data_IF_387017211219
#
_entry.id   IF_387017211219
#
_cell.length_a   1.000
_cell.length_b   1.000
_cell.length_c   1.000
_cell.angle_alpha   90.00
_cell.angle_beta   90.00
_cell.angle_gamma   90.00
#
_symmetry.space_group_name_H-M   'P 1'
#
loop_
_entity.id
_entity.type
_entity.pdbx_description
1 polymer ?
#
# COMPACT_ATOMS: atom_id res chain seq x y z
N UNK A 1 -2.49 11.48 15.99
CA UNK A 1 -2.51 10.14 14.54
C UNK A 1 -1.26 9.41 15.13
N UNK A 2 -0.78 8.16 15.62
CA UNK A 2 0.12 7.04 15.54
C UNK A 2 1.32 7.79 14.63
N UNK A 3 2.35 7.78 15.05
CA UNK A 3 3.65 7.69 13.97
C UNK A 3 3.37 6.74 12.80
N UNK A 4 3.60 6.98 11.59
CA UNK A 4 3.86 5.65 10.57
C UNK A 4 5.40 5.28 10.80
N UNK A 5 5.47 4.82 11.16
CA UNK A 5 6.91 4.16 11.93
C UNK A 5 7.26 2.70 11.16
N UNK A 6 8.37 2.59 10.90
CA UNK A 6 8.37 1.37 9.99
C UNK A 6 8.59 -0.13 11.15
N UNK A 7 8.25 -0.90 10.46
CA UNK A 7 7.98 -2.51 11.72
C UNK A 7 9.56 -3.13 10.33
N UNK A 8 10.88 -2.81 11.63
CA UNK A 8 11.67 -4.10 10.82
C UNK A 8 11.62 -5.46 11.11
N UNK A 9 10.69 -6.14 11.90
CA UNK A 9 10.27 -7.55 11.71
C UNK A 9 9.27 -8.11 10.81
N UNK A 10 8.48 -6.96 10.17
CA UNK A 10 7.80 -6.82 8.74
C UNK A 10 8.58 -6.52 7.49
N UNK A 11 9.83 -6.41 7.61
CA UNK A 11 11.01 -6.09 6.53
C UNK A 11 10.00 -4.67 6.07
N UNK A 12 9.69 -3.58 7.10
CA UNK A 12 8.83 -2.60 5.99
C UNK A 12 10.28 -1.39 6.15
N UNK A 13 10.64 -1.09 5.04
CA UNK A 13 11.68 0.03 5.08
C UNK A 13 10.93 1.27 4.09
N UNK A 14 11.48 2.47 4.45
CA UNK A 14 10.55 3.64 4.13
C UNK A 14 11.48 4.73 2.82
N UNK A 15 10.87 4.70 1.75
CA UNK A 15 11.69 5.13 0.79
C UNK A 15 12.28 6.42 0.98
N UNK A 16 13.37 7.04 -0.14
CA UNK A 16 13.93 8.46 0.55
C UNK A 16 12.93 9.67 0.36
N UNK A 17 12.82 10.66 0.09
CA UNK A 17 11.27 11.87 0.38
C UNK A 17 11.39 11.99 -1.55
N UNK A 18 12.17 12.33 -1.74
CA UNK A 18 12.65 12.47 -2.99
C UNK A 18 11.85 11.23 -3.79
N UNK A 19 11.78 10.00 -3.64
CA UNK A 19 11.04 8.77 -4.04
C UNK A 19 9.45 8.88 -3.99
N UNK A 20 9.29 9.20 -2.81
CA UNK A 20 7.95 9.37 -2.04
C UNK A 20 7.28 10.33 -3.24
N UNK A 21 8.00 11.26 -3.39
CA UNK A 21 7.23 12.85 -3.88
C UNK A 21 7.14 11.93 -5.21
N UNK A 22 7.95 11.50 -5.72
CA UNK A 22 8.00 11.09 -7.68
C UNK A 22 7.26 9.98 -7.68
N UNK A 23 6.72 9.17 -6.72
CA UNK A 23 5.62 7.85 -6.93
C UNK A 23 4.59 8.75 -6.82
N UNK A 24 4.24 9.49 -5.88
CA UNK A 24 3.10 10.35 -5.62
C UNK A 24 2.81 10.93 -6.90
N UNK A 25 3.56 11.54 -6.99
CA UNK A 25 2.91 12.38 -8.57
C UNK A 25 2.49 12.02 -9.79
N UNK A 26 3.18 10.50 -9.76
CA UNK A 26 3.14 9.35 -11.01
C UNK A 26 1.52 8.69 -10.68
N UNK A 27 1.12 8.54 -9.17
CA UNK A 27 -0.05 8.06 -8.75
C UNK A 27 -0.98 9.26 -9.24
N UNK A 28 -0.97 10.46 -9.11
CA UNK A 28 -2.09 11.25 -8.86
C UNK A 28 -2.30 11.60 -10.81
N UNK A 29 -1.15 11.45 -11.32
CA UNK A 29 -1.15 11.46 -13.12
C UNK A 29 -2.02 10.60 -13.83
N UNK A 30 -1.42 9.24 -13.18
CA UNK A 30 -2.20 8.19 -13.96
C UNK A 30 -3.43 7.46 -13.38
N UNK A 31 -3.54 7.41 -12.02
CA UNK A 31 -4.80 6.70 -11.11
C UNK A 31 -5.68 7.34 -10.46
N UNK A 32 -7.11 6.50 -11.04
CA UNK A 32 -8.19 7.23 -10.38
C UNK A 32 -8.58 6.28 -9.11
N UNK A 33 -8.22 5.34 -9.08
CA UNK A 33 -7.86 4.03 -7.97
C UNK A 33 -6.71 3.13 -7.79
N UNK A 34 -5.95 3.73 -7.21
CA UNK A 34 -5.34 2.83 -6.94
C UNK A 34 -5.17 1.59 -5.97
N UNK A 35 -4.53 0.41 -6.02
CA UNK A 35 -3.55 -0.33 -5.16
C UNK A 35 -2.83 -0.65 -4.76
N UNK A 36 -2.39 0.04 -3.11
CA UNK A 36 -1.11 0.43 -2.53
C UNK A 36 -0.61 -1.19 -1.92
N UNK A 37 0.65 -1.76 -2.12
CA UNK A 37 0.15 -3.32 -2.08
C UNK A 37 2.08 -3.44 -1.08
N UNK A 38 2.23 -3.15 0.42
CA UNK A 38 2.81 -3.04 0.73
C UNK A 38 4.10 -1.78 0.76
N UNK A 39 3.02 -1.34 0.51
CA UNK A 39 3.85 0.26 0.16
C UNK A 39 2.97 1.86 0.88
N UNK A 40 2.59 1.46 2.32
CA UNK A 40 2.18 2.50 3.46
C UNK A 40 3.03 3.95 3.38
N UNK A 41 4.09 4.01 3.15
CA UNK A 41 4.96 5.70 2.94
C UNK A 41 4.25 6.12 1.25
N UNK A 42 3.83 5.37 0.36
CA UNK A 42 3.58 6.44 -0.85
C UNK A 42 1.72 6.67 -0.16
N UNK A 43 0.88 5.74 -0.09
CA UNK A 43 -0.34 6.03 0.49
C UNK A 43 -0.95 7.07 1.49
N UNK A 44 -0.05 7.19 2.63
CA UNK A 44 0.04 7.65 3.70
C UNK A 44 0.78 9.23 3.25
N UNK A 45 1.42 9.44 2.16
CA UNK A 45 1.66 10.62 1.75
C UNK A 45 0.60 11.33 0.52
N UNK A 46 -0.13 10.76 -0.11
CA UNK A 46 -1.03 10.97 -0.66
C UNK A 46 -1.88 12.65 -0.15
N UNK A 47 -2.84 13.42 -0.48
CA UNK A 47 -3.66 14.51 -0.13
C UNK A 47 -4.66 13.33 0.20
N UNK A 48 -5.23 13.79 1.79
CA UNK A 48 -6.47 12.90 1.88
C UNK A 48 -7.46 13.48 1.84
N UNK A 49 -7.67 14.48 1.07
CA UNK A 49 -9.19 15.32 -0.16
C UNK A 49 -8.85 14.99 -1.03
N UNK A 50 -7.96 14.04 -1.90
CA UNK A 50 -7.34 14.01 -3.40
C UNK A 50 -8.53 12.80 -3.60
N UNK A 51 -9.26 12.82 -4.90
CA UNK A 51 -10.28 11.60 -4.99
C UNK A 51 -9.54 10.29 -5.11
N UNK A 52 -7.79 10.39 -5.59
CA UNK A 52 -7.28 8.92 -5.92
C UNK A 52 -7.39 8.58 -4.22
N UNK A 53 -6.89 9.37 -3.19
CA UNK A 53 -6.75 9.04 -1.28
C UNK A 53 -8.03 8.29 -1.52
N UNK A 54 -9.42 8.98 -1.91
CA UNK A 54 -10.57 8.45 -0.92
C UNK A 54 -10.91 6.72 -2.11
N UNK A 55 -10.67 7.03 -3.56
CA UNK A 55 -10.77 5.80 -4.16
C UNK A 55 -9.48 4.69 -3.72
N UNK A 56 -8.73 4.68 -3.59
CA UNK A 56 -7.51 4.10 -3.33
C UNK A 56 -7.21 3.30 -1.95
N UNK A 57 -6.71 2.21 -1.96
CA UNK A 57 -6.53 0.91 -0.66
C UNK A 57 -5.51 0.53 -0.22
N UNK A 58 -5.07 1.06 0.98
CA UNK A 58 -3.35 0.26 1.47
C UNK A 58 -4.00 -1.44 1.69
N UNK A 59 -3.51 -2.48 0.88
CA UNK A 59 -2.95 -3.71 1.23
C UNK A 59 -1.57 -4.11 1.90
N UNK A 60 -2.18 -4.48 3.23
CA UNK A 60 -0.79 -4.27 4.16
C UNK A 60 -0.70 -5.47 5.51
N UNK A 61 0.27 -6.09 5.68
CA UNK A 61 0.08 -6.79 7.19
C UNK A 61 -0.06 -5.93 8.42
N UNK A 62 0.55 -4.94 8.33
CA UNK A 62 0.76 -4.25 9.29
C UNK A 62 -0.96 -3.66 9.96
N UNK A 63 -1.23 -4.06 11.15
CA UNK A 63 -2.36 -3.92 11.56
C UNK A 63 -2.68 -3.16 12.21
N UNK A 64 -1.30 -2.10 12.46
CA UNK A 64 -1.31 -0.07 13.13
C UNK A 64 -1.48 0.60 12.10
N UNK A 65 -1.95 0.12 10.73
CA UNK A 65 -2.86 1.08 9.88
C UNK A 65 -4.19 0.52 9.85
N UNK A 66 -4.62 -0.27 10.86
CA UNK A 66 -6.42 -0.44 10.52
C UNK A 66 -7.07 0.29 11.14
N UNK A 67 -6.54 1.39 11.36
CA UNK A 67 -7.46 2.67 11.21
C UNK A 67 -7.86 3.65 10.48
N UNK A 68 -6.86 3.41 9.14
CA UNK A 68 -6.41 4.48 7.56
C UNK A 68 -8.22 4.18 7.17
N UNK A 69 -8.67 5.13 6.21
CA UNK A 69 -9.70 4.54 5.87
C UNK A 69 -9.66 3.64 4.60
N UNK A 70 -8.91 3.78 3.77
CA UNK A 70 -8.50 2.52 2.94
C UNK A 70 -7.38 1.20 3.10
N UNK A 71 -7.94 1.07 4.48
CA UNK A 71 -7.13 -0.38 4.95
C UNK A 71 -7.42 -1.47 4.61
N UNK A 72 -7.01 -2.67 3.77
CA UNK A 72 -7.52 -3.81 3.73
C UNK A 72 -6.33 -4.86 4.51
N UNK A 73 -6.60 -5.56 5.49
CA UNK A 73 -5.10 -6.53 5.89
C UNK A 73 -5.19 -7.46 4.43
N UNK A 74 -3.81 -7.57 4.52
CA UNK A 74 -3.56 -8.32 3.13
C UNK A 74 -2.37 -9.55 4.16
N UNK A 75 -2.52 -10.76 3.84
CA UNK A 75 -1.82 -11.93 4.41
C UNK A 75 -0.56 -12.42 2.92
N UNK A 76 0.22 -11.89 3.13
CA UNK A 76 1.19 -12.10 1.50
C UNK A 76 1.47 -13.80 1.97
N UNK A 77 1.06 -14.77 2.75
CA UNK A 77 1.08 -15.91 2.91
C UNK A 77 -0.29 -16.44 2.14
N UNK A 78 -1.46 -15.81 1.94
CA UNK A 78 -2.70 -15.96 1.00
C UNK A 78 -2.88 -15.21 0.27
N UNK A 79 -1.89 -14.66 -0.63
CA UNK A 79 -2.47 -13.54 -1.23
C UNK A 79 -3.60 -13.16 -2.73
N UNK A 80 -4.89 -14.55 -2.42
CA UNK A 80 -5.69 -14.71 -2.90
C UNK A 80 -6.71 -14.45 -1.93
N UNK A 81 -7.00 -14.32 -0.93
CA UNK A 81 -7.30 -13.97 0.34
C UNK A 81 -8.01 -12.64 0.27
N UNK A 82 -8.28 -11.94 -1.08
CA UNK A 82 -9.39 -10.20 -0.86
C UNK A 82 -10.62 -10.34 -1.15
N UNK A 83 -11.12 -9.11 -0.25
CA UNK A 83 -12.53 -9.17 -0.87
C UNK A 83 -12.63 -8.91 -2.09
N UNK A 84 -14.16 -10.07 -2.32
CA UNK A 84 -14.23 -9.96 -3.96
C UNK A 84 -14.79 -8.42 -4.65
N UNK A 85 -15.41 -7.69 -3.94
CA UNK A 85 -16.14 -6.59 -4.09
C UNK A 85 -14.76 -5.46 -4.63
N UNK A 86 -13.47 -6.28 -4.14
CA UNK A 86 -12.05 -5.08 -4.96
C UNK A 86 -11.40 -5.55 -6.16
N UNK A 87 -11.50 -6.46 -7.23
CA UNK A 87 -11.58 -7.54 -7.69
C UNK A 87 -11.79 -6.70 -9.46
N UNK A 88 -10.40 -6.72 -9.57
CA UNK A 88 -11.04 -5.69 -10.89
C UNK A 88 -11.31 -4.38 -11.10
N UNK A 89 -11.00 -3.66 -9.96
CA UNK A 89 -11.94 -2.36 -9.67
C UNK A 89 -10.53 -1.49 -9.85
N UNK A 90 -9.37 -1.34 -9.67
CA UNK A 90 -8.43 -0.87 -9.99
C UNK A 90 -7.97 -0.62 -11.26
N UNK A 91 -7.34 1.02 -11.61
CA UNK A 91 -6.60 1.19 -12.87
C UNK A 91 -5.42 1.08 -12.30
N UNK A 92 -4.40 1.51 -11.27
CA UNK A 92 -3.38 1.25 -10.58
C UNK A 92 -3.02 0.30 -9.89
N UNK A 93 -1.48 -0.37 -9.64
CA UNK A 93 -0.99 -0.70 -8.63
C UNK A 93 0.15 -0.30 -8.60
N UNK A 94 0.60 -0.16 -7.57
CA UNK A 94 2.03 -0.09 -6.63
C UNK A 94 2.05 -1.11 -5.54
N UNK A 95 3.35 -1.92 -6.02
CA UNK A 95 4.04 -3.23 -5.12
C UNK A 95 5.05 -3.07 -4.78
N UNK A 96 5.97 -3.14 -3.48
CA UNK A 96 6.65 -3.46 -2.97
C UNK A 96 7.03 -4.44 -1.97
N UNK A 97 6.24 -5.77 -2.20
CA UNK A 97 6.05 -7.12 -0.89
C UNK A 97 7.79 -7.43 -0.27
N UNK A 98 7.33 -7.31 1.00
CA UNK A 98 8.59 -7.45 1.92
C UNK A 98 8.91 -8.69 1.30
N UNK A 99 10.48 -9.09 1.16
CA UNK A 99 11.42 -9.39 0.29
C UNK A 99 11.42 -10.76 0.87
N UNK A 100 11.10 -11.86 -0.27
CA UNK A 100 10.84 -13.29 0.01
C UNK A 100 11.97 -13.72 0.01
N UNK A 101 12.25 -14.19 1.53
CA UNK A 101 13.66 -15.07 1.38
C UNK A 101 12.97 -16.38 1.48
N UNK A 102 13.65 -16.92 0.46
CA UNK A 102 13.65 -18.22 -0.51
C UNK A 102 12.54 -19.20 -1.15
N UNK A 103 12.00 -19.19 0.50
CA UNK A 103 10.64 -20.45 0.43
C UNK A 103 9.67 -20.24 -0.61
N UNK A 104 9.40 -18.62 -0.92
CA UNK A 104 8.01 -18.28 -1.78
C UNK A 104 8.06 -19.02 -3.94
N UNK A 105 9.67 -19.28 -3.61
CA UNK A 105 9.92 -19.56 -5.08
C UNK A 105 9.58 -21.47 -5.24
N UNK A 106 9.58 -21.88 -4.14
CA UNK A 106 9.72 -23.48 -4.56
C UNK A 106 8.10 -23.82 -4.64
#
# INVERSE_FOLDING_TARGET
RGAIQEDITLYQYWYASATIDAMVAECEDHGTRAAFLSTPSIYFSLDNKSELFQNSHLFDYDRKFASAPGYVFYDYHRPQDLPKELHHTYDYVVIDAPSVLHDVLA
#
